data_IF_765743349846
#
_entry.id   IF_765743349846
#
_cell.length_a   1.000
_cell.length_b   1.000
_cell.length_c   1.000
_cell.angle_alpha   90.00
_cell.angle_beta   90.00
_cell.angle_gamma   90.00
#
_symmetry.space_group_name_H-M   'P 1'
#
loop_
_entity.id
_entity.type
_entity.pdbx_description
1 polymer ?
#
# COMPACT_ATOMS: atom_id res chain seq x y z
N UNK A 1 38.05 -2.35 29.87
CA UNK A 1 38.50 -1.34 28.87
C UNK A 1 37.77 -0.73 27.55
N UNK A 2 36.05 0.07 27.94
CA UNK A 2 35.66 0.74 27.25
C UNK A 2 35.28 2.39 27.37
N UNK A 3 36.07 3.01 28.24
CA UNK A 3 35.87 4.23 29.11
C UNK A 3 37.04 5.20 28.58
N UNK A 4 38.52 4.08 27.73
CA UNK A 4 39.74 4.71 27.53
C UNK A 4 39.62 5.04 26.29
N UNK A 5 38.42 4.35 25.44
CA UNK A 5 38.11 5.20 23.71
C UNK A 5 37.27 6.45 23.77
N UNK A 6 36.55 6.35 24.46
CA UNK A 6 35.54 7.76 24.94
C UNK A 6 36.83 8.76 24.82
N UNK A 7 37.50 8.68 26.05
CA UNK A 7 38.28 9.93 26.68
C UNK A 7 39.62 10.27 25.77
N UNK A 8 39.98 10.05 24.68
CA UNK A 8 41.37 10.16 23.93
C UNK A 8 41.39 10.74 22.49
N UNK A 9 40.16 10.62 21.98
CA UNK A 9 40.03 10.94 20.66
C UNK A 9 39.24 11.88 19.94
N UNK A 10 39.50 13.31 19.90
CA UNK A 10 38.50 14.46 19.40
C UNK A 10 38.00 13.43 17.94
N UNK A 11 38.67 12.97 16.96
CA UNK A 11 38.56 12.13 15.50
C UNK A 11 37.52 11.06 15.59
N UNK A 12 37.73 10.08 16.76
CA UNK A 12 36.95 8.98 16.50
C UNK A 12 35.57 8.80 16.87
N UNK A 13 35.42 9.93 17.83
CA UNK A 13 33.70 10.42 17.57
C UNK A 13 33.12 10.34 16.51
N UNK A 14 33.90 11.23 15.89
CA UNK A 14 33.26 11.81 14.58
C UNK A 14 32.91 10.91 13.51
N UNK A 15 33.27 9.86 13.43
CA UNK A 15 33.67 8.53 12.65
C UNK A 15 32.50 7.23 13.30
N UNK A 16 32.85 7.44 14.48
CA UNK A 16 31.43 6.38 15.13
C UNK A 16 29.80 7.22 14.57
N UNK A 17 29.70 8.54 15.43
CA UNK A 17 28.38 9.22 14.78
C UNK A 17 28.32 8.75 13.57
N UNK A 18 29.21 9.09 12.18
CA UNK A 18 29.49 9.23 11.09
C UNK A 18 28.67 7.72 10.90
N UNK A 19 29.13 6.69 11.49
CA UNK A 19 28.90 5.16 11.22
C UNK A 19 27.49 4.74 12.01
N UNK A 20 27.18 5.37 13.11
CA UNK A 20 25.93 5.12 13.53
C UNK A 20 24.72 6.00 12.84
N UNK A 21 24.63 7.07 12.11
CA UNK A 21 23.83 7.54 11.01
C UNK A 21 23.94 6.99 9.97
N UNK A 22 24.97 6.07 9.52
CA UNK A 22 24.99 4.92 8.06
C UNK A 22 24.36 3.98 8.56
N UNK A 23 24.14 3.24 9.69
CA UNK A 23 23.85 2.39 10.38
C UNK A 23 22.04 2.51 10.03
N UNK A 24 22.26 3.75 10.99
CA UNK A 24 20.31 4.03 11.12
C UNK A 24 19.89 4.15 9.78
N UNK A 25 20.54 4.60 8.51
CA UNK A 25 19.86 4.59 6.92
C UNK A 25 20.25 3.43 6.33
N UNK A 26 21.08 2.16 6.86
CA UNK A 26 20.56 1.51 6.28
C UNK A 26 19.88 0.40 7.12
N UNK A 27 19.72 0.69 8.25
CA UNK A 27 18.17 -0.49 8.70
C UNK A 27 16.65 0.27 8.31
N UNK A 28 16.71 2.02 8.33
CA UNK A 28 15.35 2.13 7.85
C UNK A 28 15.40 1.98 5.76
N UNK A 29 16.56 1.80 5.38
CA UNK A 29 16.68 1.57 3.90
C UNK A 29 15.97 -0.23 3.92
N UNK A 30 16.49 -0.69 4.44
CA UNK A 30 16.05 -2.11 4.73
C UNK A 30 14.96 -2.67 5.36
N UNK A 31 14.23 -1.61 6.05
CA UNK A 31 13.07 -1.94 6.18
C UNK A 31 12.05 -1.35 5.22
N UNK A 32 12.13 -0.11 4.28
CA UNK A 32 11.31 0.00 3.74
C UNK A 32 11.69 -1.20 2.23
N UNK A 33 12.72 -1.53 2.36
CA UNK A 33 12.86 -2.42 0.49
C UNK A 33 12.13 -4.05 1.46
N UNK A 34 11.94 -4.15 2.57
CA UNK A 34 11.43 -5.64 3.10
C UNK A 34 10.11 -5.15 3.06
N UNK A 35 9.38 -4.34 3.56
CA UNK A 35 8.20 -3.94 3.35
C UNK A 35 7.59 -4.26 2.00
N UNK A 36 8.42 -2.91 1.20
CA UNK A 36 7.94 -3.31 -0.53
C UNK A 36 8.15 -4.46 -1.03
N UNK A 37 8.81 -5.30 -0.89
CA UNK A 37 9.05 -6.53 -1.00
C UNK A 37 7.80 -7.54 -0.67
N UNK A 38 7.43 -7.24 0.81
CA UNK A 38 6.21 -8.30 1.45
C UNK A 38 4.93 -7.58 1.05
N UNK A 39 4.87 -6.54 0.51
CA UNK A 39 3.66 -5.86 0.04
C UNK A 39 3.51 -6.14 -1.46
N UNK A 40 4.39 -6.45 -1.90
CA UNK A 40 4.06 -6.88 -3.26
C UNK A 40 4.03 -8.46 -3.83
N UNK A 41 4.36 -8.99 -2.75
CA UNK A 41 4.39 -10.39 -3.01
C UNK A 41 2.81 -10.78 -2.43
N UNK A 42 2.38 -9.91 -1.43
CA UNK A 42 1.07 -9.90 -0.37
C UNK A 42 0.03 -9.14 -1.52
N UNK A 43 0.15 -8.71 -2.64
CA UNK A 43 -0.66 -8.23 -3.65
C UNK A 43 -0.63 -9.19 -4.99
N UNK A 44 0.34 -9.90 -5.11
CA UNK A 44 0.65 -10.89 -6.20
C UNK A 44 -0.20 -12.32 -5.82
N UNK A 45 -0.18 -12.52 -4.59
CA UNK A 45 -0.50 -13.82 -3.79
C UNK A 45 -2.34 -13.68 -4.15
N UNK A 46 -2.67 -12.35 -3.76
CA UNK A 46 -3.90 -11.77 -3.41
C UNK A 46 -4.82 -11.97 -5.17
N UNK A 47 -4.16 -11.37 -5.64
CA UNK A 47 -4.38 -11.64 -6.94
C UNK A 47 -4.75 -12.74 -8.17
N UNK A 48 -3.79 -13.58 -7.66
CA UNK A 48 -3.42 -14.62 -7.94
C UNK A 48 -4.58 -15.80 -7.41
N UNK A 49 -4.80 -15.54 -6.17
CA UNK A 49 -5.57 -16.42 -5.63
C UNK A 49 -7.50 -15.93 -6.16
N UNK A 50 -7.70 -15.12 -6.21
CA UNK A 50 -8.59 -14.55 -6.65
C UNK A 50 -9.26 -14.89 -8.32
N UNK A 51 -8.07 -15.15 -9.07
CA UNK A 51 -8.15 -15.36 -10.71
C UNK A 51 -8.47 -17.19 -10.34
N UNK A 52 -8.31 -17.79 -9.24
CA UNK A 52 -8.96 -19.25 -9.01
C UNK A 52 -9.96 -18.68 -8.78
N UNK A 53 -11.08 -18.51 -8.37
CA UNK A 53 -12.24 -17.96 -8.44
C UNK A 53 -13.12 -18.32 -9.27
N UNK A 54 -14.30 -19.07 -8.89
CA UNK A 54 -15.30 -19.08 -10.41
C UNK A 54 -15.32 -17.59 -11.02
N UNK A 55 -15.91 -17.82 -11.94
CA UNK A 55 -16.42 -16.31 -13.16
C UNK A 55 -18.42 -16.72 -12.12
N UNK A 56 -18.69 -15.89 -11.42
CA UNK A 56 -20.18 -15.86 -10.96
C UNK A 56 -20.37 -14.51 -11.93
N UNK A 57 -21.71 -14.82 -12.45
CA UNK A 57 -22.51 -13.52 -12.55
C UNK A 57 -23.19 -13.07 -11.72
N UNK A 58 -23.44 -11.50 -11.97
CA UNK A 58 -24.40 -10.52 -10.92
C UNK A 58 -25.87 -11.17 -10.91
N UNK A 59 -26.58 -11.19 -9.94
CA UNK A 59 -27.66 -11.24 -9.68
C UNK A 59 -28.93 -10.93 -8.49
N UNK A 60 -29.90 -10.75 -8.70
CA UNK A 60 -30.69 -10.03 -8.42
C UNK A 60 -30.46 -10.15 -6.33
N UNK A 61 -30.09 -11.44 -6.11
CA UNK A 61 -29.66 -12.15 -4.86
C UNK A 61 -28.81 -11.07 -4.21
N UNK A 62 -27.84 -10.58 -5.08
CA UNK A 62 -26.09 -9.61 -4.76
C UNK A 62 -26.78 -8.36 -4.46
N UNK A 63 -27.97 -7.98 -5.10
CA UNK A 63 -27.70 -6.33 -5.11
C UNK A 63 -28.70 -6.18 -3.53
N UNK A 64 -29.96 -7.60 -3.11
CA UNK A 64 -31.13 -7.29 -2.01
C UNK A 64 -30.33 -6.72 -1.01
N UNK A 65 -29.13 -7.22 -0.56
CA UNK A 65 -28.69 -6.50 0.57
C UNK A 65 -27.55 -4.89 0.52
N UNK A 66 -28.17 -4.19 -0.32
CA UNK A 66 -27.10 -3.24 -0.92
C UNK A 66 -28.26 -1.82 -0.65
N UNK A 67 -27.77 -0.78 -0.07
CA UNK A 67 -28.62 0.48 -0.34
C UNK A 67 -29.69 0.34 -1.02
N UNK A 68 -30.79 1.27 -1.10
CA UNK A 68 -31.24 1.21 -2.21
C UNK A 68 -30.87 2.60 -3.28
N UNK A 69 -30.60 3.38 -2.76
CA UNK A 69 -29.58 3.91 -3.91
C UNK A 69 -28.63 3.41 -4.90
N UNK A 70 -27.73 2.61 -4.04
CA UNK A 70 -27.08 1.78 -4.84
C UNK A 70 -27.51 0.81 -5.53
N UNK A 71 -28.87 -0.11 -5.30
CA UNK A 71 -29.43 -0.92 -6.52
C UNK A 71 -29.91 -0.15 -7.27
N UNK A 72 -30.55 0.82 -6.94
CA UNK A 72 -30.88 1.86 -8.17
C UNK A 72 -30.12 2.25 -9.40
N UNK A 73 -29.01 2.24 -9.13
CA UNK A 73 -27.59 2.88 -9.93
C UNK A 73 -27.08 1.21 -10.59
N UNK A 74 -27.17 0.61 -10.35
CA UNK A 74 -26.27 -0.84 -10.14
C UNK A 74 -27.27 -1.18 -11.14
N UNK A 75 -28.58 -1.07 -11.36
CA UNK A 75 -29.73 -1.34 -12.13
C UNK A 75 -29.89 -0.58 -13.33
N UNK A 76 -29.48 0.65 -13.26
CA UNK A 76 -29.66 1.97 -14.06
C UNK A 76 -28.02 1.42 -15.05
N UNK A 77 -27.17 1.30 -14.13
CA UNK A 77 -26.19 0.73 -15.27
C UNK A 77 -26.01 -0.33 -16.04
N UNK A 78 -27.22 -1.55 -15.76
CA UNK A 78 -27.14 -2.66 -16.78
C UNK A 78 -25.98 -3.62 -16.15
N UNK A 79 -25.67 -3.43 -15.02
CA UNK A 79 -24.45 -5.10 -14.08
C UNK A 79 -25.27 -6.03 -14.29
N UNK A 80 -26.63 -6.24 -14.46
CA UNK A 80 -26.71 -7.22 -14.43
C UNK A 80 -26.72 -8.33 -15.18
N UNK A 81 -26.24 -9.90 -14.92
CA UNK A 81 -26.05 -10.73 -15.67
C UNK A 81 -24.41 -10.49 -15.78
N UNK A 82 -23.62 -9.53 -15.67
CA UNK A 82 -22.08 -9.28 -15.94
C UNK A 82 -21.32 -9.70 -15.33
N UNK A 83 -20.05 -10.38 -15.33
CA UNK A 83 -19.27 -11.38 -14.39
C UNK A 83 -18.91 -10.07 -13.40
N UNK A 84 -18.89 -10.63 -12.39
CA UNK A 84 -18.93 -10.61 -10.61
C UNK A 84 -17.38 -10.02 -11.12
N UNK A 85 -16.89 -8.72 -10.36
CA UNK A 85 -15.41 -8.36 -10.45
C UNK A 85 -14.95 -8.97 -9.14
N UNK A 86 -13.76 -10.03 -8.91
CA UNK A 86 -12.87 -10.08 -7.74
C UNK A 86 -11.93 -9.20 -6.60
N UNK A 87 -11.54 -8.49 -7.72
CA UNK A 87 -10.39 -7.76 -7.57
C UNK A 87 -10.20 -6.16 -7.94
N UNK A 88 -10.14 -4.86 -7.52
CA UNK A 88 -9.92 -4.00 -8.06
C UNK A 88 -8.78 -3.16 -7.61
N UNK A 89 -8.33 -2.46 -8.65
CA UNK A 89 -7.12 -1.13 -7.90
C UNK A 89 -7.45 0.57 -7.98
N UNK A 90 -8.03 0.83 -7.29
CA UNK A 90 -7.86 2.12 -7.10
C UNK A 90 -6.77 3.21 -6.66
N UNK A 91 -6.42 4.15 -7.58
CA UNK A 91 -5.85 5.01 -6.85
C UNK A 91 -6.13 6.55 -7.03
N UNK A 92 -6.09 7.46 -5.92
CA UNK A 92 -6.73 8.75 -5.67
C UNK A 92 -5.38 9.60 -6.42
N UNK A 93 -5.91 10.61 -6.97
CA UNK A 93 -4.77 11.57 -6.87
C UNK A 93 -5.51 13.02 -6.61
N UNK A 94 -5.34 13.78 -5.97
CA UNK A 94 -5.87 15.31 -5.83
C UNK A 94 -5.07 16.36 -5.35
N UNK A 95 -4.96 17.04 -6.11
CA UNK A 95 -4.75 18.40 -5.85
C UNK A 95 -5.18 19.42 -5.45
N UNK A 96 -4.31 20.46 -4.12
CA UNK A 96 -4.98 21.53 -4.05
C UNK A 96 -4.70 22.57 -4.70
N UNK A 97 -5.85 23.20 -5.48
CA UNK A 97 -5.99 24.59 -5.99
C UNK A 97 -5.76 25.61 -4.83
N UNK A 98 -4.44 26.56 -4.89
CA UNK A 98 -4.43 27.49 -4.36
C UNK A 98 -5.67 29.04 -4.81
N UNK A 99 -5.99 29.77 -3.94
CA UNK A 99 -6.65 31.07 -4.10
C UNK A 99 -6.98 31.66 -5.59
N UNK A 100 -5.35 31.71 -5.81
CA UNK A 100 -4.87 32.40 -6.85
C UNK A 100 -4.06 31.17 -8.25
N UNK A 101 -4.83 30.14 -8.09
CA UNK A 101 -4.59 28.83 -9.78
C UNK A 101 -4.86 29.37 -10.78
N UNK A 102 -4.15 29.71 -11.76
CA UNK A 102 -3.90 30.30 -13.13
C UNK A 102 -5.29 31.34 -13.41
#
# INVERSE_FOLDING_TARGET
>A
SQVLIVSHWHEARFGTIANALLLVAVIAGAGVWSFRMRYTAAVARTVARTKALPAQRISEADLAPMPPPVQRYLRATGVMGTIKPHTMRIAFEGSIRGFDGP
#
